data_IF_736148558382
#
_entry.id   IF_736148558382
#
_cell.length_a   1.000
_cell.length_b   1.000
_cell.length_c   1.000
_cell.angle_alpha   90.00
_cell.angle_beta   90.00
_cell.angle_gamma   90.00
#
_symmetry.space_group_name_H-M   'P 1'
#
loop_
_entity.id
_entity.type
_entity.pdbx_description
1 polymer ?
#
# COMPACT_ATOMS: atom_id res chain seq x y z
N UNK A 1 -49.32 -2.94 42.00
CA UNK A 1 -50.03 -4.03 41.82
C UNK A 1 -48.88 -4.88 41.02
N UNK A 2 -48.83 -5.77 41.74
CA UNK A 2 -49.49 -7.63 41.92
C UNK A 2 -49.79 -8.07 40.43
N UNK A 3 -48.59 -9.09 39.88
CA UNK A 3 -48.81 -10.36 40.86
C UNK A 3 -47.62 -11.22 40.06
N UNK A 4 -46.56 -11.65 40.64
CA UNK A 4 -46.34 -13.12 41.21
C UNK A 4 -46.80 -14.58 40.11
N UNK A 5 -46.04 -15.42 40.05
CA UNK A 5 -45.40 -16.76 40.36
C UNK A 5 -46.32 -17.78 39.13
N UNK A 6 -45.23 -19.33 39.19
CA UNK A 6 -44.78 -19.89 39.50
C UNK A 6 -44.32 -21.07 38.95
N UNK A 7 -42.71 -21.55 38.25
CA UNK A 7 -42.83 -22.62 39.36
C UNK A 7 -43.26 -24.50 38.49
N UNK A 8 -42.57 -25.19 37.76
CA UNK A 8 -42.33 -26.97 38.44
C UNK A 8 -41.54 -27.33 37.31
N UNK A 9 -40.30 -27.95 37.97
CA UNK A 9 -39.52 -28.75 37.01
C UNK A 9 -40.15 -30.11 37.55
N UNK A 10 -39.72 -31.42 36.55
CA UNK A 10 -39.77 -32.65 36.72
C UNK A 10 -38.72 -33.30 35.56
N UNK A 11 -37.91 -34.45 36.54
CA UNK A 11 -36.89 -34.80 36.79
C UNK A 11 -37.03 -36.30 35.90
N UNK A 12 -36.20 -37.13 34.44
CA UNK A 12 -36.36 -37.89 34.20
C UNK A 12 -34.96 -38.52 33.60
N UNK A 13 -34.14 -39.09 34.95
CA UNK A 13 -33.04 -39.99 34.36
C UNK A 13 -33.34 -41.28 33.96
N UNK A 14 -32.80 -42.03 32.56
CA UNK A 14 -32.55 -43.09 32.45
C UNK A 14 -30.78 -43.41 32.05
N UNK A 15 -30.21 -44.41 32.79
CA UNK A 15 -29.16 -44.95 32.50
C UNK A 15 -29.24 -45.90 31.91
N UNK A 16 -28.24 -46.58 31.05
CA UNK A 16 -28.11 -47.72 30.40
C UNK A 16 -26.66 -48.52 30.01
N UNK A 17 -26.26 -49.33 31.14
CA UNK A 17 -25.00 -49.76 30.87
C UNK A 17 -25.51 -51.12 30.15
N UNK A 18 -24.61 -51.38 28.88
CA UNK A 18 -24.04 -52.95 28.33
C UNK A 18 -22.77 -53.16 28.02
N UNK A 19 -22.26 -53.99 28.65
CA UNK A 19 -20.72 -54.51 29.34
C UNK A 19 -19.96 -55.18 27.85
N UNK A 20 -18.76 -54.90 27.95
CA UNK A 20 -17.10 -55.90 27.40
C UNK A 20 -18.03 -57.36 26.88
N UNK A 21 -17.22 -57.33 25.66
CA UNK A 21 -16.34 -58.81 25.64
C UNK A 21 -15.26 -58.66 24.67
N UNK A 22 -14.29 -59.02 25.46
CA UNK A 22 -13.16 -59.46 24.95
C UNK A 22 -13.04 -60.59 23.66
N UNK A 23 -12.21 -60.17 23.08
CA UNK A 23 -11.48 -61.29 21.96
C UNK A 23 -10.08 -60.90 21.37
N UNK A 24 -9.12 -61.35 21.91
CA UNK A 24 -7.98 -61.22 21.24
C UNK A 24 -7.61 -62.18 20.25
N UNK A 25 -6.65 -61.44 19.13
CA UNK A 25 -6.37 -62.28 17.85
C UNK A 25 -5.17 -61.20 16.97
N UNK A 26 -4.16 -62.06 17.12
CA UNK A 26 -2.76 -61.69 16.51
C UNK A 26 -2.95 -61.77 14.70
N UNK A 27 -2.26 -60.69 14.78
CA UNK A 27 -1.81 -60.83 13.51
C UNK A 27 -1.52 -59.71 12.59
N UNK A 28 0.23 -59.38 12.13
CA UNK A 28 0.91 -58.18 11.87
C UNK A 28 0.56 -58.36 10.62
N UNK A 29 -0.09 -56.94 10.41
CA UNK A 29 0.23 -56.99 8.57
C UNK A 29 0.21 -55.35 8.77
N UNK A 30 1.31 -54.37 8.29
CA UNK A 30 1.77 -53.22 8.02
C UNK A 30 0.99 -52.82 6.82
N UNK A 31 0.11 -52.35 6.27
CA UNK A 31 -0.97 -50.90 5.91
C UNK A 31 -0.49 -49.69 5.96
N UNK A 32 0.36 -49.07 5.32
CA UNK A 32 0.94 -47.90 5.28
C UNK A 32 -0.64 -46.96 4.34
N UNK A 33 -1.75 -47.35 5.70
CA UNK A 33 -2.62 -45.93 5.37
C UNK A 33 -2.38 -44.35 5.09
N UNK A 34 -2.35 -44.06 3.78
CA UNK A 34 -2.38 -43.12 3.31
C UNK A 34 -3.78 -42.47 4.22
N UNK A 35 -3.95 -41.78 5.18
CA UNK A 35 -4.65 -41.18 6.03
C UNK A 35 -5.62 -40.23 4.45
N UNK A 36 -6.18 -40.31 4.14
CA UNK A 36 -7.39 -39.26 3.27
C UNK A 36 -7.54 -38.09 4.37
N UNK A 37 -6.99 -37.16 4.99
CA UNK A 37 -7.22 -36.20 5.51
C UNK A 37 -8.23 -35.56 4.97
N UNK A 38 -9.51 -35.75 5.39
CA UNK A 38 -11.04 -35.70 5.42
C UNK A 38 -10.95 -33.83 4.81
N UNK A 39 -10.54 -33.95 4.23
CA UNK A 39 -11.13 -32.03 3.14
C UNK A 39 -12.11 -31.62 3.27
N UNK A 40 -12.66 -31.01 4.17
CA UNK A 40 -14.38 -30.72 4.67
C UNK A 40 -13.79 -29.11 3.57
N UNK A 41 -14.67 -29.56 2.30
CA UNK A 41 -14.52 -28.14 2.08
C UNK A 41 -14.46 -26.69 2.61
N UNK A 42 -13.54 -25.79 2.86
CA UNK A 42 -13.76 -25.12 3.65
C UNK A 42 -13.84 -23.77 2.50
N UNK A 43 -14.71 -22.80 2.63
CA UNK A 43 -14.57 -21.30 2.22
C UNK A 43 -13.56 -20.57 2.66
N UNK A 44 -12.89 -19.71 1.93
CA UNK A 44 -11.64 -18.78 1.92
C UNK A 44 -12.35 -17.53 2.14
N UNK A 45 -12.29 -16.27 3.15
CA UNK A 45 -12.37 -15.29 3.47
C UNK A 45 -11.08 -14.40 2.64
N UNK A 46 -10.87 -13.44 2.00
CA UNK A 46 -9.92 -12.50 0.98
C UNK A 46 -10.27 -11.16 1.20
N UNK A 47 -9.30 -10.37 2.22
CA UNK A 47 -9.73 -8.97 2.13
C UNK A 47 -8.45 -8.55 1.06
N UNK A 48 -8.98 -7.69 0.39
CA UNK A 48 -8.60 -6.77 -0.61
C UNK A 48 -8.78 -5.50 -0.75
N UNK A 49 -7.85 -4.71 -1.67
CA UNK A 49 -8.27 -3.02 -1.09
C UNK A 49 -8.42 -2.87 -2.12
N UNK A 50 -9.33 -1.26 -2.22
CA UNK A 50 -10.31 -0.81 -2.99
C UNK A 50 -9.31 0.10 -4.24
N UNK A 51 -9.28 -0.44 -5.59
CA UNK A 51 -8.43 0.08 -6.73
C UNK A 51 -6.87 -0.95 -6.60
N UNK A 52 -6.63 -1.99 -5.71
CA UNK A 52 -5.79 -2.77 -5.86
C UNK A 52 -4.99 -3.80 -6.97
N UNK A 53 -6.81 -4.40 -7.42
CA UNK A 53 -6.51 -5.13 -8.78
C UNK A 53 -7.99 -4.92 -9.45
N UNK A 54 -7.36 -4.73 -10.75
CA UNK A 54 -8.89 -5.00 -11.88
C UNK A 54 -9.92 -6.02 -11.56
N UNK A 55 -10.98 -5.75 -11.49
CA UNK A 55 -12.35 -7.00 -11.20
C UNK A 55 -11.60 -8.07 -12.27
N UNK A 56 -11.13 -7.96 -13.22
CA UNK A 56 -11.13 -9.41 -14.59
C UNK A 56 -9.97 -9.88 -13.66
N UNK A 57 -8.63 -9.34 -13.16
CA UNK A 57 -7.71 -10.08 -12.89
C UNK A 57 -8.04 -11.04 -11.43
N UNK A 58 -8.91 -10.34 -10.18
CA UNK A 58 -9.77 -11.22 -9.65
C UNK A 58 -10.19 -12.23 -9.90
N UNK A 59 -11.46 -11.99 -10.97
CA UNK A 59 -12.19 -13.33 -11.34
C UNK A 59 -11.27 -14.18 -12.01
N UNK A 60 -10.40 -14.24 -12.82
CA UNK A 60 -9.36 -15.23 -13.18
C UNK A 60 -8.65 -16.03 -12.02
N UNK A 61 -8.14 -15.35 -11.29
CA UNK A 61 -7.47 -15.82 -9.96
C UNK A 61 -8.12 -16.60 -9.55
N UNK A 62 -9.25 -16.77 -9.09
CA UNK A 62 -10.81 -17.15 -8.25
C UNK A 62 -11.31 -17.95 -9.54
N UNK A 63 -11.19 -18.36 -10.95
CA UNK A 63 -11.51 -18.92 -11.61
C UNK A 63 -10.74 -20.14 -11.60
N UNK A 64 -9.14 -19.89 -11.49
CA UNK A 64 -7.89 -20.96 -11.87
C UNK A 64 -8.05 -21.54 -10.65
N UNK A 65 -8.50 -20.79 -8.93
CA UNK A 65 -8.47 -21.21 -7.88
C UNK A 65 -9.58 -22.84 -7.90
N UNK A 66 -10.63 -22.58 -8.66
CA UNK A 66 -11.80 -22.76 -8.54
C UNK A 66 -11.51 -24.30 -9.18
N UNK A 67 -10.59 -24.17 -10.21
CA UNK A 67 -10.56 -25.10 -10.79
C UNK A 67 -9.85 -26.54 -9.99
N UNK A 68 -8.88 -25.87 -9.30
CA UNK A 68 -8.32 -26.86 -8.19
C UNK A 68 -8.85 -27.40 -7.21
N UNK A 69 -9.68 -26.36 -6.61
CA UNK A 69 -10.71 -26.46 -5.29
C UNK A 69 -12.23 -26.32 -5.41
N UNK A 70 -12.80 -27.45 -6.43
CA UNK A 70 -14.45 -26.88 -6.56
C UNK A 70 -15.36 -26.87 -5.59
N UNK A 71 -15.06 -27.30 -4.43
CA UNK A 71 -16.01 -27.02 -3.46
C UNK A 71 -15.26 -26.34 -2.67
N UNK A 72 -14.80 -25.64 -2.97
CA UNK A 72 -14.21 -24.35 -2.01
C UNK A 72 -15.00 -22.61 -2.85
N UNK A 73 -15.48 -22.54 -1.95
CA UNK A 73 -16.00 -20.64 -2.39
C UNK A 73 -14.42 -19.55 -2.19
N UNK A 74 -14.39 -19.06 -2.87
CA UNK A 74 -13.41 -17.90 -2.50
C UNK A 74 -14.63 -16.53 -2.59
N UNK A 75 -14.64 -16.20 -1.05
CA UNK A 75 -15.40 -14.54 -0.59
C UNK A 75 -14.59 -13.22 -0.33
N UNK A 76 -14.26 -12.57 -1.37
CA UNK A 76 -13.59 -11.60 -1.53
C UNK A 76 -14.34 -10.37 -1.00
N UNK A 77 -13.88 -9.72 -0.18
CA UNK A 77 -13.97 -8.46 0.33
C UNK A 77 -13.48 -6.97 0.15
N UNK A 78 -13.97 -5.96 -0.81
CA UNK A 78 -12.86 -4.67 -1.44
C UNK A 78 -12.93 -4.06 0.37
N UNK A 79 -11.59 -3.69 0.93
CA UNK A 79 -11.95 -2.73 1.93
C UNK A 79 -11.36 -1.66 1.26
N UNK A 80 -11.51 -0.57 2.22
CA UNK A 80 -10.99 0.98 2.24
C UNK A 80 -10.33 1.20 2.69
N UNK A 81 -8.84 1.67 2.43
CA UNK A 81 -7.69 2.22 3.24
C UNK A 81 -8.02 3.42 3.96
N UNK A 82 -8.69 3.83 4.25
CA UNK A 82 -8.82 5.03 5.36
C UNK A 82 -9.59 3.93 6.47
N UNK A 83 -9.01 3.93 7.69
CA UNK A 83 -9.49 3.26 8.87
C UNK A 83 -9.18 1.89 8.85
N UNK A 84 -8.07 1.39 7.92
CA UNK A 84 -7.90 0.00 7.30
C UNK A 84 -6.75 -0.68 8.70
N UNK A 85 -5.71 -0.18 9.31
CA UNK A 85 -5.19 -0.51 10.38
C UNK A 85 -6.26 -0.78 11.34
N UNK A 86 -6.73 -0.20 12.15
CA UNK A 86 -7.87 -0.17 13.07
C UNK A 86 -8.34 -1.92 12.94
N UNK A 87 -9.28 -1.80 11.67
CA UNK A 87 -9.97 -2.78 11.39
C UNK A 87 -9.33 -4.23 11.15
N UNK A 88 -7.97 -3.81 10.71
CA UNK A 88 -7.08 -5.14 10.39
C UNK A 88 -6.66 -5.70 11.91
N UNK A 89 -6.45 -5.02 12.62
CA UNK A 89 -6.21 -4.85 14.23
C UNK A 89 -7.13 -6.30 15.25
N UNK A 90 -8.55 -5.60 14.77
CA UNK A 90 -9.68 -5.96 15.29
C UNK A 90 -10.19 -7.39 14.57
N UNK A 91 -9.78 -7.22 13.34
CA UNK A 91 -10.53 -8.59 12.61
C UNK A 91 -9.01 -9.85 12.94
N UNK A 92 -7.96 -9.55 13.24
CA UNK A 92 -6.82 -10.42 13.51
C UNK A 92 -6.93 -11.04 15.12
N UNK A 93 -7.11 -9.59 16.20
CA UNK A 93 -7.77 -10.42 16.93
C UNK A 93 -8.94 -11.25 17.50
N UNK A 94 -10.02 -10.91 16.12
CA UNK A 94 -11.13 -11.78 16.57
C UNK A 94 -10.77 -13.10 16.16
N UNK A 95 -11.90 -14.11 16.54
CA UNK A 95 -12.10 -15.52 16.40
C UNK A 95 -12.11 -16.34 15.15
N UNK A 96 -12.53 -15.20 14.13
CA UNK A 96 -13.16 -15.53 12.90
C UNK A 96 -12.07 -14.47 11.69
N UNK A 97 -10.49 -14.46 12.12
CA UNK A 97 -9.99 -12.95 10.60
C UNK A 97 -10.50 -13.79 9.13
N UNK A 98 -9.90 -12.57 8.48
CA UNK A 98 -10.21 -13.33 6.68
C UNK A 98 -8.50 -14.30 6.91
N UNK A 99 -8.73 -15.35 6.28
CA UNK A 99 -7.59 -16.01 5.10
C UNK A 99 -6.66 -15.43 4.68
N UNK A 100 -6.96 -14.85 4.08
CA UNK A 100 -5.76 -13.44 3.09
C UNK A 100 -6.09 -12.29 3.50
N UNK A 101 -5.30 -11.42 3.56
CA UNK A 101 -4.88 -10.37 3.60
C UNK A 101 -4.07 -9.53 2.46
N UNK A 102 -4.77 -8.25 2.18
CA UNK A 102 -3.82 -7.63 1.64
C UNK A 102 -3.51 -6.52 2.38
N UNK A 103 -2.16 -6.49 2.66
CA UNK A 103 -1.69 -5.14 3.79
C UNK A 103 -0.70 -4.30 3.07
N UNK A 104 -0.89 -2.78 3.25
CA UNK A 104 -0.04 -2.23 2.70
C UNK A 104 1.21 -2.22 3.25
N UNK A 105 2.56 -1.99 2.55
CA UNK A 105 4.11 -2.59 3.39
C UNK A 105 4.09 -1.60 4.28
N UNK A 106 3.74 -0.51 4.62
CA UNK A 106 4.58 -0.18 6.11
C UNK A 106 3.27 -0.81 7.28
N UNK A 107 2.53 -1.39 7.04
CA UNK A 107 1.75 -2.12 8.37
C UNK A 107 2.52 -3.61 8.85
N UNK A 108 2.88 -4.25 7.37
CA UNK A 108 2.98 -6.05 7.72
C UNK A 108 4.03 -6.02 9.06
N UNK A 109 5.04 -5.31 8.97
CA UNK A 109 5.80 -5.54 10.61
C UNK A 109 5.23 -5.35 11.44
N UNK A 110 3.84 -4.51 11.90
CA UNK A 110 3.75 -4.26 13.10
C UNK A 110 2.40 -5.25 13.31
N UNK A 111 1.74 -6.14 12.27
CA UNK A 111 0.97 -7.15 12.05
C UNK A 111 1.58 -8.14 12.80
N UNK A 112 2.70 -8.90 11.55
CA UNK A 112 3.25 -9.66 12.08
C UNK A 112 4.28 -10.05 13.77
N UNK A 113 4.23 -8.24 14.60
CA UNK A 113 4.90 -8.38 15.44
C UNK A 113 3.93 -8.73 16.88
N UNK A 114 2.55 -8.39 16.33
CA UNK A 114 1.82 -8.97 17.24
C UNK A 114 0.81 -9.72 16.92
N UNK A 115 1.46 -11.08 16.42
CA UNK A 115 1.39 -12.60 16.05
C UNK A 115 0.55 -12.73 15.16
N UNK A 116 -0.18 -11.85 14.60
CA UNK A 116 -1.66 -11.93 14.14
C UNK A 116 -1.48 -12.53 12.43
N UNK A 117 0.04 -12.81 11.56
CA UNK A 117 0.39 -13.43 10.99
C UNK A 117 0.96 -14.49 10.91
N UNK A 118 0.87 -15.32 9.38
CA UNK A 118 1.65 -16.50 9.57
C UNK A 118 3.04 -16.27 9.24
N UNK A 119 3.97 -17.52 9.60
CA UNK A 119 5.58 -17.26 9.05
C UNK A 119 5.59 -17.87 7.54
N UNK A 120 5.72 -17.29 6.67
CA UNK A 120 5.39 -17.56 5.07
C UNK A 120 7.05 -18.11 4.98
N UNK A 121 8.18 -18.20 5.58
CA UNK A 121 9.60 -18.58 5.41
C UNK A 121 9.92 -19.60 4.32
N UNK A 122 9.18 -20.74 4.76
CA UNK A 122 9.00 -21.79 3.88
C UNK A 122 8.44 -22.12 2.64
N UNK A 123 7.64 -20.37 2.62
CA UNK A 123 6.95 -20.68 1.02
C UNK A 123 7.45 -19.79 0.00
N UNK A 124 8.80 -19.13 0.31
CA UNK A 124 9.66 -18.18 -0.42
C UNK A 124 10.04 -18.58 -1.48
N UNK A 125 10.26 -20.16 -1.85
CA UNK A 125 11.35 -20.53 -2.71
C UNK A 125 10.41 -20.76 -3.72
N UNK A 126 9.22 -21.47 -3.12
CA UNK A 126 8.13 -22.12 -3.95
C UNK A 126 7.35 -20.79 -4.80
N UNK A 127 7.66 -19.56 -4.49
CA UNK A 127 6.98 -18.41 -4.50
C UNK A 127 7.69 -17.58 -5.95
N UNK A 128 8.68 -18.26 -5.97
CA UNK A 128 10.03 -17.43 -6.80
C UNK A 128 9.99 -16.37 -6.11
N UNK A 129 10.69 -16.23 -5.05
CA UNK A 129 11.10 -14.93 -4.29
C UNK A 129 12.63 -14.73 -4.30
N UNK A 130 13.18 -15.62 -5.08
CA UNK A 130 14.40 -14.45 -5.09
C UNK A 130 14.81 -13.36 -6.59
N UNK A 131 13.44 -14.02 -6.98
CA UNK A 131 12.96 -12.65 -8.14
C UNK A 131 12.68 -11.56 -7.60
N UNK A 132 11.51 -11.33 -6.14
CA UNK A 132 10.89 -10.25 -5.84
C UNK A 132 11.82 -9.22 -5.50
N UNK A 133 11.02 -8.08 -5.76
CA UNK A 133 11.48 -6.72 -5.39
C UNK A 133 11.91 -6.41 -4.01
N UNK A 134 13.35 -6.20 -3.27
CA UNK A 134 13.65 -6.35 -2.80
C UNK A 134 13.36 -5.11 -1.69
N UNK A 135 12.44 -4.41 -1.90
CA UNK A 135 11.69 -3.12 -1.07
C UNK A 135 11.04 -3.80 -0.74
N UNK A 136 10.21 -4.85 -1.20
CA UNK A 136 8.43 -5.42 -1.18
C UNK A 136 9.11 -6.58 -0.25
N UNK A 137 9.87 -7.37 -0.45
CA UNK A 137 10.41 -8.64 0.49
C UNK A 137 10.75 -7.59 1.76
N UNK A 138 11.51 -6.52 1.95
CA UNK A 138 12.28 -6.51 3.25
C UNK A 138 10.81 -5.91 4.24
N UNK A 139 9.75 -4.87 3.48
CA UNK A 139 8.61 -4.87 4.49
C UNK A 139 7.84 -5.93 4.63
N UNK A 140 7.57 -7.26 3.87
CA UNK A 140 7.24 -8.34 4.00
C UNK A 140 7.80 -9.00 5.23
N UNK A 141 8.98 -8.64 5.73
CA UNK A 141 10.03 -9.40 6.91
C UNK A 141 10.13 -8.87 8.16
N UNK A 142 10.19 -9.60 8.96
CA UNK A 142 10.48 -9.03 10.50
C UNK A 142 11.10 -10.08 11.33
N UNK A 143 12.49 -10.14 11.50
CA UNK A 143 13.28 -10.80 12.20
C UNK A 143 14.10 -12.01 11.17
N UNK A 144 14.07 -11.36 10.27
CA UNK A 144 14.49 -12.51 9.41
C UNK A 144 13.43 -13.52 8.63
N UNK A 145 12.27 -13.23 9.28
CA UNK A 145 11.15 -14.23 9.18
C UNK A 145 9.83 -13.59 7.95
N UNK A 146 9.32 -14.19 6.83
CA UNK A 146 8.42 -13.42 6.00
C UNK A 146 6.93 -14.02 6.34
N UNK A 147 6.40 -12.86 6.57
CA UNK A 147 5.07 -12.51 6.63
C UNK A 147 4.10 -11.76 5.77
N UNK A 148 4.74 -11.66 4.88
CA UNK A 148 4.01 -10.48 3.57
C UNK A 148 4.74 -11.12 2.38
N UNK A 149 3.91 -11.83 1.57
CA UNK A 149 4.37 -11.99 0.44
C UNK A 149 3.99 -10.74 -0.41
N UNK A 150 5.23 -10.21 -1.83
CA UNK A 150 5.30 -9.07 -2.13
C UNK A 150 4.11 -9.51 -3.42
N UNK A 151 3.16 -8.03 -3.51
CA UNK A 151 2.22 -8.79 -4.20
C UNK A 151 2.04 -7.48 -5.56
N UNK A 152 2.23 -6.16 -5.16
CA UNK A 152 2.46 -5.38 -5.87
C UNK A 152 3.18 -4.02 -5.48
N UNK A 153 4.20 -3.32 -6.20
CA UNK A 153 4.56 -1.76 -6.03
C UNK A 153 4.18 -0.46 -6.44
N UNK A 154 4.20 0.43 -5.94
CA UNK A 154 3.57 1.67 -6.51
C UNK A 154 4.50 2.54 -5.75
N UNK A 155 5.18 3.51 -6.75
CA UNK A 155 5.81 4.92 -6.51
C UNK A 155 5.24 5.49 -7.44
N UNK A 156 5.89 7.34 -7.22
CA UNK A 156 5.01 8.25 -7.25
C UNK A 156 6.20 8.86 -8.28
N UNK A 157 5.39 9.50 -9.59
CA UNK A 157 5.97 10.33 -10.57
C UNK A 157 4.74 11.47 -10.75
N UNK A 158 5.71 12.63 -11.46
CA UNK A 158 4.64 13.69 -11.91
C UNK A 158 3.85 13.12 -12.90
N UNK A 159 2.48 13.38 -13.15
CA UNK A 159 1.18 13.33 -13.91
C UNK A 159 1.27 14.71 -14.61
N UNK A 160 0.90 14.44 -15.79
CA UNK A 160 0.46 16.23 -16.58
C UNK A 160 -0.38 15.67 -17.57
N UNK A 161 -1.04 17.27 -17.94
CA UNK A 161 -1.88 17.19 -19.17
C UNK A 161 -1.19 18.07 -20.17
N UNK A 162 -0.77 16.81 -21.31
CA UNK A 162 -0.68 16.92 -22.52
C UNK A 162 -0.89 18.20 -23.34
N UNK A 163 -2.02 18.43 -23.52
CA UNK A 163 -2.93 19.27 -23.99
C UNK A 163 -2.41 21.02 -23.35
N UNK A 164 -2.43 20.76 -21.96
CA UNK A 164 -2.36 21.83 -21.42
C UNK A 164 -0.93 22.26 -21.54
N UNK A 165 0.04 21.21 -21.36
CA UNK A 165 1.67 21.76 -21.44
C UNK A 165 1.95 22.39 -23.16
N UNK A 166 1.35 21.91 -24.22
CA UNK A 166 1.37 22.53 -25.43
C UNK A 166 0.90 23.94 -25.73
N UNK A 167 -1.03 24.09 -25.15
CA UNK A 167 -1.39 25.47 -24.82
C UNK A 167 -0.95 26.27 -23.71
N UNK A 168 0.56 25.89 -23.30
CA UNK A 168 1.25 26.88 -22.47
C UNK A 168 2.63 26.79 -22.48
N UNK A 169 2.80 26.57 -23.72
CA UNK A 169 4.34 26.73 -24.70
C UNK A 169 5.22 25.71 -23.98
N UNK A 170 4.80 24.70 -23.30
CA UNK A 170 5.82 23.64 -22.42
C UNK A 170 6.45 22.53 -23.76
N UNK A 171 7.27 22.90 -24.37
CA UNK A 171 7.77 21.62 -25.62
C UNK A 171 8.71 20.98 -24.72
N UNK A 172 8.82 20.85 -23.51
CA UNK A 172 10.32 19.66 -22.74
C UNK A 172 10.09 19.88 -21.28
N UNK A 173 10.20 18.60 -21.05
CA UNK A 173 9.76 18.03 -19.73
C UNK A 173 10.97 19.24 -18.93
N UNK A 174 10.77 19.01 -17.86
CA UNK A 174 11.80 19.44 -16.27
C UNK A 174 12.52 18.71 -16.42
N UNK A 175 13.83 18.96 -16.28
CA UNK A 175 14.82 17.85 -15.95
C UNK A 175 15.84 18.09 -14.63
N UNK A 176 15.44 19.27 -13.86
CA UNK A 176 15.67 19.19 -12.54
C UNK A 176 14.42 20.53 -12.00
N UNK A 177 14.41 20.57 -10.47
CA UNK A 177 13.37 21.10 -9.86
C UNK A 177 13.23 22.75 -10.18
N UNK A 178 14.06 23.49 -10.54
CA UNK A 178 14.14 24.76 -11.60
C UNK A 178 13.28 24.76 -12.48
N UNK A 179 13.70 23.97 -13.36
CA UNK A 179 13.17 23.11 -14.17
C UNK A 179 11.83 23.27 -14.29
N UNK A 180 10.95 22.45 -13.22
CA UNK A 180 9.84 22.09 -12.72
C UNK A 180 8.91 23.40 -12.18
N UNK A 181 9.62 24.09 -11.58
CA UNK A 181 9.33 25.08 -11.27
C UNK A 181 8.93 26.38 -12.16
N UNK A 182 9.12 26.31 -13.23
CA UNK A 182 9.62 27.17 -14.06
C UNK A 182 8.27 26.90 -15.40
N UNK A 183 8.20 25.33 -15.03
CA UNK A 183 6.92 24.67 -15.52
C UNK A 183 5.72 24.77 -14.72
N UNK A 184 5.28 25.30 -13.45
CA UNK A 184 4.62 25.35 -13.15
C UNK A 184 4.28 26.75 -13.09
N UNK A 185 5.06 27.79 -13.42
CA UNK A 185 4.79 29.42 -13.64
C UNK A 185 3.76 29.48 -14.73
N UNK A 186 4.85 28.73 -15.48
CA UNK A 186 4.11 28.61 -17.61
C UNK A 186 2.24 28.65 -17.42
N UNK A 187 2.44 27.24 -16.71
CA UNK A 187 0.77 26.85 -16.51
C UNK A 187 0.15 27.97 -15.44
N UNK A 188 0.79 28.04 -14.96
CA UNK A 188 -0.07 29.29 -13.72
C UNK A 188 -0.31 30.63 -14.56
N UNK A 189 0.67 31.16 -15.19
CA UNK A 189 0.58 32.20 -16.46
C UNK A 189 -0.65 31.97 -17.22
N UNK A 190 -0.83 31.13 -17.95
CA UNK A 190 -1.85 30.85 -18.70
C UNK A 190 -3.12 30.51 -18.05
N UNK A 191 -3.11 29.71 -17.12
CA UNK A 191 -4.71 29.29 -16.32
C UNK A 191 -4.89 29.82 -15.71
N UNK A 192 -3.80 30.43 -14.62
CA UNK A 192 -4.39 31.23 -13.28
C UNK A 192 -5.73 31.71 -13.45
N UNK A 193 -6.32 32.57 -14.42
CA UNK A 193 -7.32 33.14 -14.50
C UNK A 193 -8.43 32.80 -13.70
N UNK A 194 -8.37 30.97 -13.99
CA UNK A 194 -9.47 30.63 -13.22
C UNK A 194 -8.85 30.26 -11.56
N UNK A 195 -9.39 30.65 -10.69
CA UNK A 195 -8.80 31.23 -8.98
C UNK A 195 -8.66 29.71 -8.17
N UNK A 196 -9.32 28.22 -9.21
CA UNK A 196 -9.41 27.23 -8.62
C UNK A 196 -8.29 26.09 -9.30
N UNK A 197 -7.79 26.64 -10.56
CA UNK A 197 -6.68 26.48 -11.07
C UNK A 197 -5.21 25.97 -10.43
N UNK A 198 -5.23 24.79 -10.38
CA UNK A 198 -3.80 24.45 -9.76
C UNK A 198 -2.39 24.50 -10.55
N UNK A 199 -1.13 24.86 -11.07
CA UNK A 199 -0.36 23.97 -11.62
C UNK A 199 0.20 22.73 -11.34
N UNK A 200 0.39 22.84 -10.08
CA UNK A 200 0.46 21.11 -9.25
C UNK A 200 -0.37 21.55 -8.31
N UNK A 201 -1.56 20.42 -7.68
CA UNK A 201 -2.38 19.90 -7.60
C UNK A 201 -1.59 19.22 -6.00
N UNK A 202 -1.70 19.76 -4.85
CA UNK A 202 -1.17 19.08 -3.73
C UNK A 202 -1.66 19.41 -2.97
N UNK A 203 -2.69 18.24 -2.44
CA UNK A 203 -2.84 17.87 -0.97
C UNK A 203 -2.36 18.13 0.41
N UNK A 204 -2.76 19.22 1.17
CA UNK A 204 -1.81 19.18 2.10
C UNK A 204 -1.12 18.13 3.24
N UNK A 205 -2.18 16.77 3.36
CA UNK A 205 -1.87 16.39 4.39
C UNK A 205 -0.99 15.01 3.87
N UNK A 206 -1.03 15.17 1.96
CA UNK A 206 -0.14 14.28 1.35
C UNK A 206 1.39 13.96 1.31
N UNK A 207 1.56 13.62 2.83
CA UNK A 207 3.34 13.14 2.99
C UNK A 207 3.81 12.19 2.17
N UNK A 208 3.47 11.37 1.59
CA UNK A 208 4.19 10.09 0.73
C UNK A 208 4.64 10.95 -0.84
N UNK A 209 4.30 12.22 -1.05
CA UNK A 209 4.56 12.59 -2.01
C UNK A 209 5.70 13.71 -2.00
N UNK A 210 5.52 14.48 -0.09
CA UNK A 210 6.65 15.01 0.34
C UNK A 210 7.51 14.39 0.61
N UNK A 211 7.88 13.40 0.75
CA UNK A 211 9.14 12.58 1.04
C UNK A 211 10.29 12.50 -0.25
N UNK A 212 10.25 12.67 -1.59
CA UNK A 212 10.79 13.30 -2.39
C UNK A 212 12.01 14.45 -2.80
N UNK A 213 10.60 15.45 -1.84
CA UNK A 213 11.80 16.36 -1.34
C UNK A 213 12.61 16.91 -0.80
N UNK A 214 12.22 15.80 0.71
CA UNK A 214 13.14 15.73 2.04
C UNK A 214 14.36 15.22 1.30
N UNK A 215 13.99 13.70 0.80
CA UNK A 215 15.25 12.95 0.69
C UNK A 215 16.23 13.36 -0.54
N UNK A 216 15.57 14.19 -1.41
CA UNK A 216 16.67 14.59 -2.82
C UNK A 216 17.35 16.17 -1.98
N UNK A 217 17.24 16.31 -0.73
CA UNK A 217 18.43 17.32 -0.19
C UNK A 217 19.22 16.66 0.82
N UNK A 218 18.97 15.11 0.49
CA UNK A 218 19.55 14.23 1.71
C UNK A 218 19.42 14.55 2.74
N UNK A 219 18.22 14.40 3.32
CA UNK A 219 17.46 14.51 4.58
C UNK A 219 16.57 12.87 4.78
N UNK A 220 16.11 12.78 6.14
CA UNK A 220 15.87 11.93 6.70
C UNK A 220 14.38 12.03 7.43
N UNK A 221 13.22 11.08 7.49
CA UNK A 221 12.55 11.02 8.35
C UNK A 221 12.72 10.71 9.88
N UNK A 222 13.45 9.23 9.78
CA UNK A 222 13.75 8.96 11.03
C UNK A 222 15.22 8.32 10.71
N UNK A 223 16.11 8.21 11.65
CA UNK A 223 17.70 7.41 11.54
C UNK A 223 17.78 6.51 12.85
N UNK A 224 18.43 5.52 12.41
CA UNK A 224 18.46 4.45 13.61
C UNK A 224 20.20 5.14 14.41
N UNK A 225 20.33 5.12 15.47
CA UNK A 225 21.35 5.40 16.11
C UNK A 225 21.78 4.31 17.06
N UNK A 226 23.26 3.83 17.52
CA UNK A 226 23.15 2.71 18.31
C UNK A 226 21.93 2.13 18.56
N UNK A 227 21.32 1.68 17.49
CA UNK A 227 20.03 0.74 18.20
C UNK A 227 18.62 0.94 18.43
N UNK A 228 18.77 2.65 18.75
CA UNK A 228 17.37 3.58 18.55
C UNK A 228 17.18 4.09 17.63
N UNK A 229 15.85 4.50 17.91
CA UNK A 229 14.96 5.40 16.32
C UNK A 229 15.46 6.65 16.75
N UNK A 230 15.73 7.66 16.18
CA UNK A 230 15.60 9.16 16.43
C UNK A 230 14.74 9.61 15.12
N UNK A 231 13.94 10.26 15.11
CA UNK A 231 13.63 11.19 14.01
C UNK A 231 14.58 12.46 13.60
N UNK A 232 14.49 12.73 12.35
CA UNK A 232 15.69 13.28 11.66
C UNK A 232 14.65 14.24 10.67
N UNK A 233 13.75 14.65 11.23
CA UNK A 233 12.89 15.93 10.43
C UNK A 233 13.46 17.66 10.31
N UNK A 234 13.85 17.85 11.51
CA UNK A 234 14.38 18.74 12.24
C UNK A 234 15.54 18.78 11.98
N UNK A 235 16.77 18.36 10.93
CA UNK A 235 18.15 18.18 10.06
C UNK A 235 17.91 19.27 9.01
N UNK A 236 18.98 20.34 8.60
CA UNK A 236 19.07 21.28 7.74
C UNK A 236 18.57 20.76 6.40
N UNK A 237 18.90 19.54 6.24
CA UNK A 237 18.48 19.10 4.93
C UNK A 237 17.35 18.72 5.01
N UNK A 238 16.81 17.82 5.96
CA UNK A 238 14.77 17.89 5.72
C UNK A 238 14.23 18.92 5.67
N UNK A 239 14.68 20.11 6.56
CA UNK A 239 14.30 21.75 6.46
C UNK A 239 14.25 22.51 5.07
N UNK A 240 15.76 22.22 4.27
CA UNK A 240 15.73 22.54 2.68
C UNK A 240 14.78 21.54 1.97
N UNK A 241 13.84 20.35 2.53
CA UNK A 241 13.59 19.78 1.03
C UNK A 241 12.14 20.37 1.57
N UNK A 242 11.38 20.65 2.62
CA UNK A 242 10.46 20.99 3.00
C UNK A 242 9.99 22.74 2.99
N UNK A 243 11.06 23.61 3.31
CA UNK A 243 10.55 25.02 2.78
C UNK A 243 10.67 24.74 1.03
N UNK A 244 11.12 23.92 0.10
CA UNK A 244 11.22 24.29 -1.10
C UNK A 244 9.96 23.67 -1.75
N UNK A 245 9.30 22.57 -0.76
CA UNK A 245 8.06 21.65 -0.99
C UNK A 245 6.82 23.25 -1.08
N UNK A 246 7.54 23.63 0.32
CA UNK A 246 6.48 24.87 0.75
C UNK A 246 6.12 25.96 -0.04
N UNK A 247 7.15 26.50 -0.82
CA UNK A 247 7.12 27.60 -1.67
C UNK A 247 6.20 27.36 -2.77
N UNK A 248 6.73 25.76 -3.75
CA UNK A 248 5.93 25.61 -4.70
C UNK A 248 4.07 25.08 -4.14
N UNK A 249 4.01 24.12 -3.33
CA UNK A 249 2.35 24.24 -2.60
C UNK A 249 2.04 25.52 -2.36
N UNK A 250 2.44 26.61 -1.95
CA UNK A 250 1.67 27.67 -1.04
C UNK A 250 1.47 28.68 -2.52
N UNK A 251 2.24 28.59 -3.56
CA UNK A 251 1.87 29.17 -5.24
C UNK A 251 0.95 28.81 -5.87
N UNK A 252 1.65 27.33 -6.17
CA UNK A 252 0.82 26.56 -7.27
C UNK A 252 -0.14 25.91 -6.89
N UNK A 253 -0.58 25.20 -6.10
CA UNK A 253 -1.98 24.67 -5.42
C UNK A 253 -2.78 25.34 -5.07
N UNK A 254 -4.04 25.06 -5.45
CA UNK A 254 -5.52 24.81 -4.41
C UNK A 254 -6.31 24.11 -3.83
N UNK A 255 -5.12 23.06 -3.40
CA UNK A 255 -5.60 22.02 -2.64
C UNK A 255 -6.12 22.24 -1.34
N UNK A 256 -7.10 21.73 -0.34
CA UNK A 256 -7.33 22.12 0.77
C UNK A 256 -5.71 21.75 1.47
N UNK A 257 -5.66 22.67 2.14
CA UNK A 257 -4.41 22.47 3.15
C UNK A 257 -4.54 21.49 4.12
N UNK A 258 -5.24 21.34 4.46
CA UNK A 258 -5.90 19.80 5.53
C UNK A 258 -6.54 18.61 4.82
N UNK A 259 -6.26 18.68 3.40
CA UNK A 259 -6.86 17.91 2.73
C UNK A 259 -6.05 16.57 2.71
N UNK A 260 -6.65 15.46 2.53
CA UNK A 260 -5.39 13.99 1.66
C UNK A 260 -5.82 13.47 1.28
N UNK A 261 -4.75 12.73 0.29
CA UNK A 261 -5.01 12.39 -0.83
C UNK A 261 -5.91 11.30 -0.95
N UNK A 262 -6.60 10.60 -0.07
CA UNK A 262 -8.23 9.68 -0.61
C UNK A 262 -9.27 10.87 -0.68
N UNK A 263 -9.84 11.74 0.55
CA UNK A 263 -11.14 12.42 -0.16
C UNK A 263 -10.48 13.47 -1.10
N UNK A 264 -9.54 14.13 -1.25
CA UNK A 264 -9.28 14.79 -2.25
C UNK A 264 -8.10 14.37 -3.68
N UNK A 265 -8.55 13.41 -3.57
CA UNK A 265 -8.07 12.71 -4.83
C UNK A 265 -7.36 13.75 -5.90
N UNK A 266 -6.40 13.76 -6.07
CA UNK A 266 -5.74 14.80 -7.39
C UNK A 266 -5.96 14.27 -8.48
N UNK A 267 -6.27 12.62 -8.90
CA UNK A 267 -6.72 12.62 -10.45
C UNK A 267 -7.86 13.40 -10.72
N UNK A 268 -8.61 13.86 -9.98
CA UNK A 268 -10.32 14.10 -10.24
C UNK A 268 -9.56 15.94 -10.89
N UNK A 269 -9.13 16.60 -9.90
CA UNK A 269 -8.93 17.99 -10.63
C UNK A 269 -7.69 17.93 -11.88
N UNK A 270 -7.07 16.99 -12.04
CA UNK A 270 -6.33 16.79 -13.06
C UNK A 270 -6.80 16.12 -14.46
N UNK A 271 -8.38 15.55 -13.80
CA UNK A 271 -9.12 15.20 -15.41
C UNK A 271 -10.30 15.87 -15.58
N UNK A 272 -10.44 16.58 -14.82
CA UNK A 272 -11.49 18.21 -14.77
C UNK A 272 -10.54 19.12 -15.56
N UNK A 273 -9.46 19.29 -15.93
CA UNK A 273 -8.75 20.15 -16.18
C UNK A 273 -8.09 21.57 -15.35
N UNK A 274 -8.61 21.49 -14.11
CA UNK A 274 -8.65 22.60 -12.95
C UNK A 274 -7.27 21.99 -12.43
N UNK A 275 -6.48 20.87 -12.69
CA UNK A 275 -5.09 20.80 -12.59
C UNK A 275 -3.87 20.70 -13.89
N UNK A 276 -2.58 21.16 -13.69
CA UNK A 276 -1.85 21.00 -14.91
C UNK A 276 -1.30 19.60 -14.41
N UNK A 277 -0.87 19.57 -13.72
CA UNK A 277 -0.35 18.39 -13.07
C UNK A 277 0.02 18.01 -11.55
N UNK A 278 0.02 16.74 -10.81
CA UNK A 278 0.09 15.97 -9.54
C UNK A 278 1.47 14.79 -9.54
N UNK A 279 1.15 15.05 -8.03
CA UNK A 279 2.13 13.89 -8.08
C UNK A 279 1.62 12.41 -7.61
N UNK A 280 1.60 11.31 -8.45
CA UNK A 280 0.76 10.21 -7.58
C UNK A 280 1.47 9.29 -8.41
N UNK A 281 0.97 7.91 -8.41
CA UNK A 281 1.01 6.43 -8.60
C UNK A 281 0.45 6.11 -10.73
N UNK A 282 1.05 5.27 -10.33
CA UNK A 282 0.77 4.61 -12.46
C UNK A 282 -0.31 4.64 -12.75
N UNK A 283 -1.20 3.83 -11.85
CA UNK A 283 -3.03 3.75 -11.90
C UNK A 283 -3.49 4.54 -12.20
N UNK A 284 -2.79 5.52 -11.51
CA UNK A 284 -3.84 7.19 -11.65
C UNK A 284 -4.53 7.15 -13.36
N UNK A 285 -3.46 7.39 -14.06
CA UNK A 285 -3.64 7.11 -15.37
C UNK A 285 -5.02 6.54 -16.08
N UNK A 286 -4.77 5.18 -15.59
CA UNK A 286 -5.86 4.43 -16.37
C UNK A 286 -7.52 4.76 -15.22
N UNK A 287 -6.88 5.61 -14.65
CA UNK A 287 -8.62 5.73 -13.71
C UNK A 287 -8.78 7.18 -13.94
N UNK A 288 -7.93 8.35 -14.25
CA UNK A 288 -8.48 9.68 -15.25
C UNK A 288 -9.01 9.27 -16.74
N UNK A 289 -8.49 8.41 -16.99
CA UNK A 289 -8.82 7.84 -18.53
C UNK A 289 -9.83 7.07 -18.42
N UNK A 290 -10.29 5.90 -18.20
CA UNK A 290 -11.64 5.55 -17.60
C UNK A 290 -12.90 6.67 -17.13
N UNK A 291 -12.47 7.51 -16.23
CA UNK A 291 -13.40 8.70 -15.81
C UNK A 291 -13.85 9.43 -17.06
N UNK A 292 -12.59 10.32 -17.74
CA UNK A 292 -12.80 11.58 -18.53
C UNK A 292 -11.62 10.06 -20.10
N UNK A 293 -12.49 9.87 -20.84
CA UNK A 293 -12.66 8.94 -22.19
C UNK A 293 -11.44 10.48 -22.63
N UNK A 294 -12.01 10.87 -23.28
CA UNK A 294 -11.45 12.22 -23.82
C UNK A 294 -10.04 12.40 -23.43
N UNK A 295 -9.66 12.36 -22.48
CA UNK A 295 -8.06 12.26 -21.99
C UNK A 295 -7.76 10.87 -22.43
N UNK A 296 -8.17 9.95 -23.00
CA UNK A 296 -6.93 8.81 -23.67
C UNK A 296 -5.96 9.43 -24.52
N UNK A 297 -4.41 8.99 -23.94
CA UNK A 297 -2.95 9.41 -23.95
C UNK A 297 -3.30 10.69 -23.77
N UNK A 298 -3.67 11.16 -23.16
CA UNK A 298 -3.54 12.84 -23.36
C UNK A 298 -2.77 13.25 -21.80
N UNK A 299 -2.82 12.33 -20.73
CA UNK A 299 -2.09 12.12 -19.77
C UNK A 299 -0.66 11.89 -19.96
N UNK A 300 0.47 12.60 -19.72
CA UNK A 300 2.06 12.29 -19.61
C UNK A 300 2.56 12.12 -18.24
N UNK A 301 3.76 11.67 -18.48
CA UNK A 301 4.62 11.46 -16.99
C UNK A 301 5.83 11.33 -16.94
N UNK A 302 6.71 11.75 -16.07
CA UNK A 302 7.92 12.23 -15.97
C UNK A 302 8.29 12.25 -14.07
N UNK A 303 9.53 11.61 -14.00
CA UNK A 303 9.75 11.27 -12.43
C UNK A 303 9.96 13.01 -11.93
N UNK A 304 9.43 12.72 -10.64
CA UNK A 304 10.04 13.83 -9.77
C UNK A 304 11.58 14.56 -10.10
N UNK A 305 11.50 15.30 -10.43
CA UNK A 305 12.50 15.82 -10.93
C UNK A 305 13.42 16.54 -9.55
N UNK A 306 14.90 16.00 -9.16
CA UNK A 306 15.72 16.32 -8.40
C UNK A 306 15.89 17.98 -8.45
N UNK A 307 16.73 18.15 -7.63
CA UNK A 307 17.60 19.47 -7.36
C UNK A 307 18.56 19.60 -8.11
N UNK A 308 19.38 18.50 -8.42
CA UNK A 308 20.35 18.51 -9.59
C UNK A 308 19.84 18.28 -11.03
N UNK A 309 20.44 18.55 -12.34
CA UNK A 309 19.80 18.64 -12.95
C UNK A 309 20.28 17.24 -13.71
N UNK A 310 19.13 16.54 -14.65
CA UNK A 310 20.09 15.00 -14.64
C UNK A 310 19.53 13.91 -13.86
N UNK A 311 18.85 14.51 -12.97
CA UNK A 311 18.59 13.38 -11.65
C UNK A 311 17.56 12.95 -11.64
N UNK A 312 16.82 12.18 -11.00
CA UNK A 312 15.75 12.42 -10.54
C UNK A 312 15.63 12.28 -9.08
N UNK A 313 14.68 12.19 -8.67
CA UNK A 313 14.36 12.76 -6.85
C UNK A 313 14.15 11.43 -6.49
N UNK A 314 14.72 10.07 -4.92
CA UNK A 314 14.05 9.67 -4.57
C UNK A 314 12.06 9.80 -4.31
N UNK A 315 11.83 8.61 -4.45
CA UNK A 315 10.68 8.73 -4.67
C UNK A 315 10.23 7.24 -3.45
N UNK A 316 9.03 7.48 -2.84
CA UNK A 316 8.28 6.47 -1.48
C UNK A 316 7.90 5.47 -2.75
N UNK A 317 8.54 3.99 -2.11
CA UNK A 317 7.99 2.97 -2.84
C UNK A 317 6.93 2.42 -1.69
N UNK A 318 5.88 3.05 -2.24
CA UNK A 318 4.58 1.66 -1.61
C UNK A 318 4.29 0.46 -2.47
N UNK A 319 3.24 0.03 -1.93
CA UNK A 319 2.75 -1.34 -2.49
C UNK A 319 1.75 -2.12 -1.36
N UNK A 320 1.98 -3.25 -1.96
CA UNK A 320 0.82 -3.93 -0.80
C UNK A 320 1.75 -5.47 -0.73
N UNK A 321 1.48 -6.25 -0.04
CA UNK A 321 1.95 -7.53 0.49
C UNK A 321 0.66 -8.18 0.76
N UNK A 322 0.70 -9.54 0.74
CA UNK A 322 -0.32 -10.12 0.85
C UNK A 322 0.01 -11.21 2.39
N UNK A 323 -1.00 -11.74 2.91
CA UNK A 323 -0.46 -12.09 4.09
C UNK A 323 -1.19 -13.19 4.59
N UNK A 324 -0.77 -14.45 4.96
CA UNK A 324 -2.39 -15.13 6.02
C UNK A 324 -2.55 -15.14 7.44
N UNK A 325 -3.27 -15.09 7.66
CA UNK A 325 -3.60 -14.27 9.73
C UNK A 325 -3.67 -15.61 9.95
N UNK A 326 -2.89 -15.87 11.40
CA UNK A 326 -1.89 -16.63 12.02
C UNK A 326 -3.32 -17.63 12.57
N UNK A 327 -4.73 -17.18 12.65
CA UNK A 327 -6.32 -17.51 13.00
C UNK A 327 -6.64 -18.13 12.34
N UNK A 328 -6.24 -18.55 11.06
CA UNK A 328 -6.72 -18.74 9.61
C UNK A 328 -7.34 -20.05 9.84
N UNK A 329 -8.60 -20.37 9.08
CA UNK A 329 -8.85 -22.06 9.64
C UNK A 329 -8.54 -22.86 8.54
N UNK A 330 -8.27 -22.26 7.25
CA UNK A 330 -7.82 -22.42 6.13
C UNK A 330 -6.16 -22.47 5.43
N UNK A 331 -5.42 -22.07 6.52
CA UNK A 331 -3.52 -21.55 5.92
C UNK A 331 -3.38 -21.81 4.22
N UNK A 332 -3.60 -23.82 4.31
CA UNK A 332 -3.28 -24.23 3.06
C UNK A 332 -3.80 -23.00 1.60
N UNK A 333 -5.08 -23.59 1.64
CA UNK A 333 -6.00 -22.89 0.59
C UNK A 333 -5.34 -21.05 0.62
N UNK A 334 -5.37 -20.47 1.35
CA UNK A 334 -5.57 -19.29 1.38
C UNK A 334 -3.92 -19.09 0.80
N UNK A 335 -2.97 -20.14 1.03
CA UNK A 335 -1.55 -20.33 0.23
C UNK A 335 -1.97 -20.53 -1.07
N UNK A 336 -2.67 -21.45 -1.65
CA UNK A 336 -3.14 -21.59 -3.12
C UNK A 336 -3.37 -20.73 -3.85
N UNK A 337 -4.67 -19.91 -3.10
CA UNK A 337 -5.03 -18.60 -3.71
C UNK A 337 -3.48 -17.47 -3.79
N UNK A 338 -3.36 -17.44 -2.81
CA UNK A 338 -1.89 -16.71 -2.96
C UNK A 338 -0.99 -16.81 -4.05
N UNK A 339 -0.63 -18.23 -3.97
CA UNK A 339 0.42 -18.28 -5.27
C UNK A 339 -0.05 -18.39 -6.57
N UNK A 340 -1.49 -17.99 -6.87
CA UNK A 340 -2.25 -17.70 -8.24
C UNK A 340 -2.23 -16.16 -8.08
N UNK A 341 -2.39 -15.42 -7.64
CA UNK A 341 -2.52 -14.04 -7.53
C UNK A 341 -1.25 -13.22 -7.76
N UNK A 342 0.16 -14.12 -6.78
CA UNK A 342 1.08 -13.17 -6.96
C UNK A 342 2.11 -14.01 -7.89
N UNK A 343 1.63 -15.17 -8.81
CA UNK A 343 2.24 -16.03 -9.49
C UNK A 343 2.41 -14.85 -11.08
N UNK A 344 3.35 -15.51 -11.57
CA UNK A 344 3.82 -14.63 -13.22
C UNK A 344 2.45 -14.38 -14.18
N UNK A 345 1.76 -14.86 -13.59
CA UNK A 345 0.69 -14.31 -15.03
C UNK A 345 -0.46 -13.22 -14.43
N UNK A 346 -0.70 -13.57 -12.75
CA UNK A 346 -1.42 -12.57 -12.29
C UNK A 346 -0.75 -11.28 -12.43
N UNK A 347 0.37 -11.25 -12.23
CA UNK A 347 1.13 -10.48 -11.76
C UNK A 347 1.87 -9.71 -13.21
N UNK A 348 1.90 -10.26 -14.66
CA UNK A 348 1.73 -10.05 -15.61
C UNK A 348 0.73 -9.12 -16.17
N UNK A 349 -0.81 -9.43 -15.67
CA UNK A 349 -1.99 -8.92 -16.18
C UNK A 349 -2.65 -7.48 -14.87
N UNK A 350 -1.60 -7.51 -13.74
CA UNK A 350 -1.57 -6.18 -13.13
C UNK A 350 -0.88 -5.19 -13.28
N UNK A 351 0.40 -5.51 -13.62
CA UNK A 351 1.50 -4.46 -14.66
C UNK A 351 0.76 -4.11 -15.83
N UNK A 352 0.36 -4.87 -16.78
CA UNK A 352 -0.53 -4.32 -18.10
C UNK A 352 -1.39 -4.00 -17.86
N UNK A 353 -2.60 -3.86 -17.03
CA UNK A 353 -3.87 -3.42 -17.05
C UNK A 353 -4.08 -2.87 -15.60
N UNK A 354 -3.54 -2.87 -14.57
CA UNK A 354 -3.62 -2.26 -13.35
C UNK A 354 -2.61 -1.36 -13.08
N UNK A 355 -1.45 -0.90 -14.17
CA UNK A 355 -0.45 0.31 -14.38
C UNK A 355 0.54 0.02 -13.14
N UNK A 356 0.37 -0.96 -11.98
CA UNK A 356 1.39 -1.29 -11.08
C UNK A 356 2.79 -2.06 -11.65
N UNK A 357 3.39 -1.33 -10.48
CA UNK A 357 5.19 -2.14 -10.92
C UNK A 357 4.77 -3.68 -10.53
N UNK A 358 5.16 -4.71 -11.26
CA UNK A 358 5.16 -6.08 -10.35
C UNK A 358 6.04 -6.51 -9.66
N UNK A 359 5.62 -7.78 -8.85
CA UNK A 359 6.66 -7.91 -7.66
C UNK A 359 7.71 -8.43 -7.99
N UNK A 360 8.23 -8.81 -9.13
CA UNK A 360 9.15 -9.25 -9.59
C UNK A 360 10.07 -8.96 -10.58
N UNK A 361 11.28 -8.35 -10.10
CA UNK A 361 12.09 -8.00 -11.37
C UNK A 361 12.35 -8.22 -12.74
N UNK A 362 12.08 -10.29 -12.60
CA UNK A 362 12.20 -10.56 -14.21
C UNK A 362 10.54 -10.28 -14.87
N UNK A 363 9.68 -9.09 -14.58
CA UNK A 363 8.54 -8.61 -15.09
C UNK A 363 8.48 -7.14 -15.41
N UNK A 364 9.69 -6.61 -14.85
CA UNK A 364 9.90 -5.00 -15.09
C UNK A 364 10.23 -4.57 -16.27
N UNK A 365 10.14 -5.90 -17.43
CA UNK A 365 10.48 -5.21 -18.46
C UNK A 365 9.23 -5.30 -19.37
N UNK A 366 8.14 -5.79 -18.76
CA UNK A 366 6.62 -5.54 -19.69
C UNK A 366 6.44 -4.04 -20.11
N UNK A 367 6.98 -3.15 -18.98
CA UNK A 367 6.33 -1.53 -19.25
C UNK A 367 7.97 -1.12 -20.05
N UNK A 368 8.78 -1.95 -20.64
CA UNK A 368 10.09 -0.74 -21.54
C UNK A 368 9.51 -0.25 -22.60
N UNK A 369 8.41 -0.49 -23.13
CA UNK A 369 7.27 0.10 -24.48
C UNK A 369 6.96 1.13 -24.17
N UNK A 370 6.17 1.07 -22.56
CA UNK A 370 5.03 1.85 -22.25
C UNK A 370 5.21 3.12 -22.19
N UNK A 371 5.28 4.22 -22.75
CA UNK A 371 5.66 5.90 -22.30
C UNK A 371 5.83 6.21 -20.99
N UNK A 372 4.41 5.58 -20.19
CA UNK A 372 3.56 6.16 -19.11
C UNK A 372 4.50 5.23 -18.23
N UNK A 373 4.08 3.91 -17.80
CA UNK A 373 4.72 2.79 -16.71
C UNK A 373 6.26 3.05 -16.67
N UNK A 374 7.01 2.75 -18.02
CA UNK A 374 8.52 2.82 -17.89
C UNK A 374 8.88 4.32 -17.28
N UNK A 375 8.42 5.49 -16.84
CA UNK A 375 8.42 6.16 -16.17
C UNK A 375 8.67 5.52 -14.19
N UNK A 376 7.38 5.29 -13.90
CA UNK A 376 7.85 4.45 -12.52
C UNK A 376 8.58 3.18 -12.60
N UNK A 377 8.90 2.05 -13.52
CA UNK A 377 10.32 1.27 -13.21
C UNK A 377 11.22 2.12 -13.43
N UNK A 378 11.74 3.61 -13.75
CA UNK A 378 12.65 4.12 -13.49
C UNK A 378 12.41 4.62 -11.88
N UNK A 379 11.48 5.50 -11.55
CA UNK A 379 11.76 5.75 -10.59
C UNK A 379 11.81 4.89 -9.46
N UNK A 380 11.48 3.36 -9.48
CA UNK A 380 11.39 2.53 -8.36
C UNK A 380 13.00 2.26 -8.06
N UNK A 381 13.77 2.51 -9.14
CA UNK A 381 15.19 2.17 -9.29
C UNK A 381 16.00 3.69 -7.95
N UNK A 382 15.92 4.41 -8.18
CA UNK A 382 16.08 5.40 -6.91
C UNK A 382 14.43 5.53 -6.01
N UNK A 383 14.00 4.55 -5.63
CA UNK A 383 12.75 4.82 -4.56
C UNK A 383 13.97 4.32 -2.99
N UNK A 384 12.88 5.01 -2.33
CA UNK A 384 13.33 4.56 -1.15
C UNK A 384 12.01 4.41 0.01
N UNK A 385 12.10 3.24 1.53
CA UNK A 385 10.99 3.05 2.30
C UNK A 385 11.34 3.89 3.62
N UNK A 386 9.94 3.54 3.93
CA UNK A 386 10.09 3.78 5.09
C UNK A 386 10.74 3.37 6.23
N UNK A 387 10.79 4.09 7.37
CA UNK A 387 12.12 3.28 8.67
C UNK A 387 11.47 1.64 9.03
N UNK A 388 12.15 1.03 8.82
CA UNK A 388 11.85 -0.74 8.68
C UNK A 388 12.06 -0.92 10.34
N UNK A 389 10.95 -0.71 11.07
CA UNK A 389 10.19 -1.08 12.79
C UNK A 389 8.86 -0.91 12.40
N UNK A 390 7.97 -2.14 13.50
CA UNK A 390 6.87 -2.15 13.71
C UNK A 390 5.90 -1.45 14.35
N UNK A 391 6.93 -0.03 15.15
CA UNK A 391 6.59 1.24 15.48
C UNK A 391 6.08 2.23 14.22
N UNK A 392 6.55 2.26 12.85
CA UNK A 392 6.50 3.00 12.45
C UNK A 392 4.86 2.87 12.24
N UNK A 393 3.99 2.02 12.05
CA UNK A 393 2.96 2.13 11.86
C UNK A 393 2.40 2.82 12.66
N UNK A 394 2.57 3.32 13.72
CA UNK A 394 2.38 4.15 14.89
C UNK A 394 2.29 5.49 14.28
N UNK A 395 3.65 5.65 14.19
CA UNK A 395 3.68 7.16 12.94
C UNK A 395 3.27 7.54 12.40
N UNK A 396 2.59 6.52 11.61
CA UNK A 396 2.12 6.67 10.28
C UNK A 396 0.43 6.79 10.52
N UNK A 397 -0.12 6.53 11.79
CA UNK A 397 -1.46 6.38 12.28
C UNK A 397 -1.40 7.75 12.76
N UNK A 398 -0.76 7.97 13.38
CA UNK A 398 -0.88 9.40 14.67
C UNK A 398 -0.49 10.64 14.03
N UNK A 399 -0.81 10.65 12.48
CA UNK A 399 -1.13 12.07 11.84
C UNK A 399 0.15 12.99 11.94
N UNK A 400 1.41 12.60 12.61
CA UNK A 400 2.39 13.66 13.02
C UNK A 400 2.98 14.26 11.32
N UNK A 401 3.02 13.58 10.40
CA UNK A 401 4.06 14.11 9.22
C UNK A 401 2.44 14.77 8.28
N UNK A 402 1.23 14.72 8.90
CA UNK A 402 -0.10 15.19 8.19
C UNK A 402 -0.09 16.70 8.55
N UNK A 403 0.01 16.42 10.00
CA UNK A 403 0.00 17.89 10.93
C UNK A 403 1.05 18.81 10.86
N UNK A 404 2.44 18.28 10.36
CA UNK A 404 3.99 18.41 10.20
C UNK A 404 3.46 19.77 9.25
N UNK A 405 3.09 18.80 8.10
CA UNK A 405 2.83 19.83 6.55
C UNK A 405 1.72 20.74 6.63
N UNK A 406 0.34 20.13 7.32
CA UNK A 406 -0.33 21.18 7.43
C UNK A 406 0.09 23.05 8.12
N UNK A 407 0.68 22.51 9.16
CA UNK A 407 1.16 23.57 10.17
C UNK A 407 2.33 24.50 8.84
N UNK A 408 3.24 23.88 8.51
CA UNK A 408 3.71 24.58 7.21
C UNK A 408 3.31 25.04 6.73
N UNK A 409 2.55 24.41 5.82
CA UNK A 409 1.94 25.08 4.59
C UNK A 409 0.48 26.18 4.69
N UNK A 410 0.05 25.73 5.92
CA UNK A 410 -1.06 26.96 6.41
C UNK A 410 -0.26 28.10 6.77
N UNK A 411 1.17 28.13 7.28
CA UNK A 411 1.99 28.93 8.07
C UNK A 411 1.99 29.55 9.31
N UNK A 412 1.20 28.41 9.86
CA UNK A 412 0.68 28.72 11.52
C UNK A 412 2.31 28.15 12.38
N UNK A 413 3.26 27.41 11.98
CA UNK A 413 4.31 27.29 12.24
C UNK A 413 5.88 27.54 11.12
N UNK A 414 6.59 27.83 11.45
CA UNK A 414 7.90 27.72 10.58
C UNK A 414 8.34 26.41 10.61
N UNK A 415 8.91 26.60 9.25
CA UNK A 415 9.35 24.81 9.38
C UNK A 415 10.13 24.72 9.98
N UNK A 416 11.07 25.05 10.84
CA UNK A 416 11.88 24.37 11.97
C UNK A 416 11.28 24.40 13.18
N UNK A 417 9.86 25.04 13.45
CA UNK A 417 9.35 24.75 14.57
C UNK A 417 8.37 23.06 14.63
N UNK A 418 7.81 23.29 13.28
CA UNK A 418 6.96 22.24 12.53
C UNK A 418 7.78 20.79 12.57
N UNK A 419 9.24 20.74 12.16
CA UNK A 419 9.94 19.89 12.16
C UNK A 419 10.46 19.26 13.28
N UNK A 420 10.99 20.34 14.15
CA UNK A 420 11.69 19.92 15.71
C UNK A 420 10.33 19.03 16.24
N UNK A 421 8.90 19.62 15.99
CA UNK A 421 8.11 18.66 17.17
C UNK A 421 7.63 17.59 15.84
N UNK A 422 7.69 17.62 14.82
CA UNK A 422 7.79 16.09 14.19
C UNK A 422 8.84 15.11 14.86
N UNK A 423 9.88 16.18 14.90
CA UNK A 423 11.18 14.83 15.51
C UNK A 423 10.98 13.97 16.77
N UNK A 424 10.38 15.03 17.36
CA UNK A 424 10.28 14.92 19.17
C UNK A 424 9.11 13.33 19.18
N UNK A 425 7.94 14.18 18.68
CA UNK A 425 7.08 13.11 18.40
C UNK A 425 7.82 11.96 17.75
N UNK A 426 8.06 11.67 16.44
CA UNK A 426 8.66 10.30 15.87
C UNK A 426 9.49 9.34 16.66
N UNK A 427 10.56 10.35 17.33
CA UNK A 427 11.36 9.79 18.04
C UNK A 427 10.44 9.12 19.64
N UNK A 428 9.72 10.10 20.20
CA UNK A 428 9.21 9.46 21.19
C UNK A 428 8.12 8.01 20.90
N UNK A 429 7.15 8.27 19.53
CA UNK A 429 6.46 7.08 19.15
C UNK A 429 7.48 5.87 18.62
N UNK A 430 8.94 6.16 17.99
CA UNK A 430 9.37 4.67 18.02
C UNK A 430 10.22 4.09 18.68
N UNK A 431 10.38 4.74 20.13
CA UNK A 431 10.84 4.06 21.07
C UNK A 431 10.16 3.57 22.31
N UNK A 432 8.60 4.04 22.11
CA UNK A 432 7.69 3.70 23.40
C UNK A 432 7.62 2.17 23.13
#
# INVERSE_FOLDING_TARGET
MHRKMRAAAVVGATVALFAAACGSGNSSDSASGSGSANTQAKDITVWLMNGSAPDAVVKRVNAQFNQAHPNTKVNIQIQQWDGIQEKTTTALAGNNPPDVLEIGSTLVSKFADSGGLEDLSSKKADLGGDTWLQGLTDAGTLDGKLYGIPYYAGDRAVLYRKDMFTKAGISTLPTDRAGFVSTMAKLQAKYGSDKQFSALYFPGQYWYAALPFIWDEGGEVAVQDNGQWKGALDSPQSQAGLSALKDIVTKYSKAPVNGNENDNDPAVPLGEGKAGMIIDAGWKVGTIEKAHPQLKGQIGVFPVPSKNAGQTAPVFLGGSNLAISAGSDAPGLAYEWIKILAGTKAQTDLATTGGVIPNSTSLLTLHAKDPVLSVFDLAAKNSRSTPATPKWANVESGTVLQDMLVSIFSGKKSVADATTNATEAITKTLNS
#
